data_IF_952300113580
#
_entry.id   IF_952300113580
#
_cell.length_a   1.000
_cell.length_b   1.000
_cell.length_c   1.000
_cell.angle_alpha   90.00
_cell.angle_beta   90.00
_cell.angle_gamma   90.00
#
_symmetry.space_group_name_H-M   'P 1'
#
loop_
_entity.id
_entity.type
_entity.pdbx_description
1 polymer ?
#
# COMPACT_ATOMS: atom_id res chain seq x y z
N UNK A 1 19.75 -2.10 -16.91
CA UNK A 1 18.25 -1.22 -16.55
C UNK A 1 17.96 -1.77 -15.25
N UNK A 2 17.43 -0.86 -14.25
CA UNK A 2 16.70 -1.11 -12.96
C UNK A 2 15.98 -2.85 -13.54
N UNK A 3 16.35 -4.11 -11.91
CA UNK A 3 15.16 -4.97 -12.54
C UNK A 3 14.09 -4.98 -12.51
N UNK A 4 13.06 -5.16 -12.76
CA UNK A 4 11.77 -5.34 -13.22
C UNK A 4 11.32 -5.65 -11.87
N UNK A 5 10.77 -4.59 -10.86
CA UNK A 5 9.82 -5.44 -9.79
C UNK A 5 8.81 -6.27 -10.16
N UNK A 6 8.77 -6.93 -8.89
CA UNK A 6 7.25 -7.84 -8.75
C UNK A 6 6.53 -7.51 -8.57
N UNK A 7 5.25 -7.79 -9.60
CA UNK A 7 4.16 -6.82 -9.23
C UNK A 7 3.20 -7.98 -8.45
N UNK A 8 3.22 -7.73 -6.95
CA UNK A 8 1.46 -8.10 -6.78
C UNK A 8 0.01 -7.71 -6.71
N UNK A 9 -0.91 -8.10 -7.27
CA UNK A 9 -2.46 -7.62 -7.02
C UNK A 9 -2.96 -8.24 -5.83
N UNK A 10 -3.49 -7.56 -5.32
CA UNK A 10 -4.79 -7.98 -4.13
C UNK A 10 -6.16 -8.25 -4.76
N UNK A 11 -6.47 -9.39 -4.39
CA UNK A 11 -7.80 -10.29 -5.42
C UNK A 11 -8.74 -9.18 -5.10
N UNK A 12 -9.35 -8.94 -6.41
CA UNK A 12 -10.62 -7.69 -6.51
C UNK A 12 -9.70 -6.31 -6.50
N UNK A 13 -8.44 -5.74 -6.88
CA UNK A 13 -7.45 -4.43 -7.14
C UNK A 13 -6.59 -5.09 -8.25
N UNK A 14 -6.84 -6.00 -9.04
CA UNK A 14 -5.62 -5.64 -10.07
C UNK A 14 -5.60 -5.14 -10.81
N UNK A 15 -4.58 -4.32 -11.14
CA UNK A 15 -4.56 -3.04 -12.23
C UNK A 15 -4.49 -3.18 -13.54
N UNK A 16 -5.38 -2.31 -14.22
CA UNK A 16 -5.51 -2.78 -15.65
C UNK A 16 -4.05 -2.70 -16.32
N UNK A 17 -2.83 -1.62 -16.26
CA UNK A 17 -2.51 -1.79 -17.46
C UNK A 17 -1.37 -2.23 -16.91
N UNK A 18 -0.78 -3.02 -15.90
CA UNK A 18 0.17 -3.84 -15.33
C UNK A 18 -0.12 -5.23 -15.55
N UNK A 19 0.52 -6.26 -15.71
CA UNK A 19 0.72 -7.55 -15.82
C UNK A 19 0.79 -8.02 -13.79
N UNK A 20 -0.12 -8.42 -13.50
CA UNK A 20 0.62 -8.71 -11.87
C UNK A 20 1.14 -10.30 -12.33
N UNK A 21 2.32 -10.01 -11.30
CA UNK A 21 3.03 -11.60 -11.29
C UNK A 21 2.52 -12.47 -10.19
N UNK A 22 1.85 -11.93 -9.63
CA UNK A 22 0.99 -13.32 -8.32
C UNK A 22 -0.15 -12.10 -7.84
N UNK A 23 -1.44 -13.01 -7.48
CA UNK A 23 -2.43 -12.65 -6.83
C UNK A 23 -2.04 -13.28 -5.56
N UNK A 24 -2.96 -12.29 -4.26
CA UNK A 24 -2.92 -12.32 -3.62
C UNK A 24 -4.00 -12.02 -2.57
N UNK A 25 -4.36 -12.74 -1.26
CA UNK A 25 -5.33 -12.21 -0.34
C UNK A 25 -5.48 -11.92 1.13
N UNK A 26 -6.20 -11.02 1.53
CA UNK A 26 -5.86 -10.47 2.98
C UNK A 26 -6.05 -11.69 4.01
N UNK A 27 -6.77 -12.66 3.76
CA UNK A 27 -7.17 -13.96 4.28
C UNK A 27 -5.94 -14.77 4.21
N UNK A 28 -5.10 -14.75 3.27
CA UNK A 28 -4.09 -15.34 3.29
C UNK A 28 -2.50 -14.50 3.23
N UNK A 29 -2.44 -14.01 4.29
CA UNK A 29 -0.98 -12.73 4.01
C UNK A 29 -0.11 -12.89 4.26
N UNK A 30 -0.18 -13.79 5.61
CA UNK A 30 1.19 -14.54 6.01
C UNK A 30 2.17 -15.21 4.90
N UNK A 31 1.35 -16.74 4.51
CA UNK A 31 1.84 -16.95 3.71
C UNK A 31 1.93 -16.22 2.06
N UNK A 32 1.69 -14.96 1.82
CA UNK A 32 1.73 -13.94 0.95
C UNK A 32 3.12 -13.44 1.17
N UNK A 33 2.96 -12.99 2.38
CA UNK A 33 4.71 -12.65 2.80
C UNK A 33 5.91 -13.45 2.79
N UNK A 34 5.66 -14.83 3.19
CA UNK A 34 6.66 -15.49 3.19
C UNK A 34 6.75 -16.04 1.73
N UNK A 35 5.89 -16.03 0.75
CA UNK A 35 6.29 -16.58 -0.95
C UNK A 35 7.18 -14.61 -1.10
N UNK A 36 6.99 -13.71 -0.76
CA UNK A 36 7.77 -12.60 -1.26
C UNK A 36 9.19 -12.71 -0.72
N UNK A 37 9.67 -13.17 0.82
CA UNK A 37 10.99 -13.25 1.51
C UNK A 37 11.14 -14.32 0.45
N UNK A 38 10.95 -15.58 -0.05
CA UNK A 38 11.11 -16.91 -0.86
C UNK A 38 12.08 -16.54 -2.17
N UNK A 39 10.98 -15.34 -2.68
CA UNK A 39 11.38 -14.54 -4.15
C UNK A 39 12.79 -13.31 -3.93
N UNK A 40 13.36 -13.42 -2.73
CA UNK A 40 14.45 -12.85 -2.33
C UNK A 40 13.79 -11.02 -1.97
N UNK A 41 12.37 -10.72 -2.01
CA UNK A 41 11.71 -9.35 -2.46
C UNK A 41 12.61 -8.68 -0.40
N UNK A 42 12.75 -7.77 -0.74
CA UNK A 42 13.53 -6.78 0.77
C UNK A 42 13.25 -5.73 0.55
N UNK A 43 12.63 -4.82 -0.45
CA UNK A 43 11.46 -3.86 0.11
C UNK A 43 10.23 -3.80 -1.12
N UNK A 44 9.13 -2.92 -0.41
CA UNK A 44 8.01 -3.11 -0.64
C UNK A 44 7.79 -1.76 -0.91
N UNK A 45 6.75 -1.43 -1.73
CA UNK A 45 6.11 -0.11 -2.00
C UNK A 45 4.31 -0.53 -2.20
N UNK A 46 3.45 0.21 -1.90
CA UNK A 46 1.93 0.12 -2.19
C UNK A 46 1.66 1.30 -2.98
N UNK A 47 0.82 0.65 -4.30
CA UNK A 47 0.56 1.37 -5.47
C UNK A 47 -0.87 0.87 -5.90
N UNK A 48 -1.87 1.77 -6.22
CA UNK A 48 -2.62 1.70 -6.55
C UNK A 48 -3.89 2.25 -5.26
N UNK A 49 -5.48 2.11 -5.44
CA UNK A 49 -6.56 2.35 -4.08
C UNK A 49 -6.95 0.96 -4.13
N UNK A 50 -6.99 1.14 -2.72
CA UNK A 50 -7.83 -0.37 -2.24
C UNK A 50 -8.41 0.30 -1.29
N UNK A 51 -10.05 -0.41 -1.72
CA UNK A 51 -11.05 -0.25 -0.66
C UNK A 51 -10.77 -1.20 0.73
N UNK A 52 -11.37 -1.66 1.58
CA UNK A 52 -11.60 -2.27 2.79
C UNK A 52 -12.03 -3.48 2.09
N UNK A 53 -11.30 -4.89 1.72
CA UNK A 53 -11.48 -5.78 1.51
C UNK A 53 -12.24 -6.64 2.87
N UNK A 54 -13.65 -7.16 2.30
CA UNK A 54 -14.78 -8.26 2.81
C UNK A 54 -13.89 -9.81 3.16
N UNK A 55 -13.26 -9.38 4.06
CA UNK A 55 -12.66 -10.70 4.88
C UNK A 55 -13.47 -12.25 4.88
N UNK A 56 -13.50 -13.34 4.11
CA UNK A 56 -14.04 -14.56 4.41
C UNK A 56 -13.27 -15.21 5.66
N UNK A 57 -14.08 -15.60 6.71
CA UNK A 57 -13.20 -16.73 7.41
C UNK A 57 -13.00 -17.92 7.64
N UNK A 58 -13.78 -18.50 5.83
CA UNK A 58 -13.44 -19.60 5.47
C UNK A 58 -11.83 -19.75 4.60
N UNK A 59 -11.48 -18.74 4.45
CA UNK A 59 -10.23 -18.83 3.88
C UNK A 59 -9.22 -18.42 4.56
N UNK A 60 -9.41 -17.81 5.96
CA UNK A 60 -8.44 -17.56 6.96
C UNK A 60 -7.42 -18.86 6.75
N UNK A 61 -6.03 -18.09 6.71
CA UNK A 61 -4.97 -19.02 7.33
C UNK A 61 -4.57 -19.11 8.95
N UNK A 62 -4.54 -19.71 9.66
CA UNK A 62 -3.91 -19.82 10.51
C UNK A 62 -2.91 -19.04 11.46
N UNK A 63 -1.58 -18.71 10.72
CA UNK A 63 -0.64 -17.57 11.01
C UNK A 63 -1.01 -15.74 10.63
N UNK A 64 -1.96 -15.84 9.56
CA UNK A 64 -2.83 -14.93 9.24
C UNK A 64 -4.07 -14.59 10.37
N UNK A 65 -4.81 -15.22 10.92
CA UNK A 65 -5.57 -15.10 11.64
C UNK A 65 -4.88 -14.68 13.12
N UNK A 66 -3.86 -14.96 13.39
CA UNK A 66 -3.13 -14.09 14.41
C UNK A 66 -3.03 -12.59 13.97
N UNK A 67 -2.82 -12.00 12.97
CA UNK A 67 -3.01 -10.79 12.63
C UNK A 67 -4.27 -10.19 12.84
N UNK A 68 -5.66 -10.82 12.19
CA UNK A 68 -6.64 -10.38 12.61
C UNK A 68 -7.38 -9.48 13.69
N UNK A 69 -7.11 -9.73 14.98
CA UNK A 69 -7.18 -8.81 15.72
C UNK A 69 -6.79 -7.13 15.39
N UNK A 70 -5.53 -7.14 15.23
CA UNK A 70 -5.14 -6.06 15.07
C UNK A 70 -5.16 -5.01 13.94
N UNK A 71 -5.52 -6.02 12.58
CA UNK A 71 -5.85 -5.40 11.66
C UNK A 71 -7.94 -4.56 11.57
N UNK A 72 -8.40 -5.76 12.37
CA UNK A 72 -9.76 -5.10 12.32
C UNK A 72 -10.11 -3.84 13.25
N UNK A 73 -8.69 -3.55 14.24
CA UNK A 73 -9.02 -2.42 15.26
C UNK A 73 -8.70 -1.25 14.46
N UNK A 74 -7.20 -1.73 13.78
CA UNK A 74 -7.26 -0.74 12.52
C UNK A 74 -7.97 -0.19 11.77
N UNK A 75 -8.91 -1.46 11.59
CA UNK A 75 -10.19 -0.84 10.53
C UNK A 75 -11.09 0.26 11.36
N UNK A 76 -11.41 -0.39 12.22
CA UNK A 76 -12.28 0.23 12.80
C UNK A 76 -11.60 1.78 13.44
N UNK A 77 -10.51 1.94 13.69
CA UNK A 77 -10.22 3.43 13.54
C UNK A 77 -9.78 4.17 12.15
N UNK A 78 -10.37 3.87 11.03
CA UNK A 78 -10.32 4.70 9.63
C UNK A 78 -9.20 3.98 8.78
N UNK A 79 -9.09 4.59 7.88
CA UNK A 79 -8.03 4.10 6.22
C UNK A 79 -6.66 4.13 6.60
N UNK A 80 -6.56 6.19 7.45
CA UNK A 80 -5.03 5.92 8.31
C UNK A 80 -4.59 4.75 8.79
N UNK A 81 -5.41 4.81 9.67
CA UNK A 81 -4.83 3.46 10.66
C UNK A 81 -4.83 2.03 10.32
N UNK A 82 -5.57 1.94 9.61
CA UNK A 82 -5.82 0.87 8.74
C UNK A 82 -4.22 0.50 7.57
N UNK A 83 -4.01 1.40 7.36
CA UNK A 83 -2.55 1.46 6.07
C UNK A 83 -1.34 2.15 7.12
N UNK A 84 -1.58 2.26 8.67
CA UNK A 84 0.05 2.39 9.05
C UNK A 84 0.08 1.12 9.55
N UNK A 85 -1.28 0.06 9.88
CA UNK A 85 -0.98 -1.39 10.12
C UNK A 85 -0.39 -2.46 9.82
N UNK A 86 -1.10 -2.22 8.13
CA UNK A 86 -0.96 -2.65 7.03
C UNK A 86 0.83 -2.18 7.14
N UNK A 87 1.26 -0.78 6.55
CA UNK A 87 2.74 -0.89 6.65
C UNK A 87 3.76 -1.27 7.61
N UNK A 88 3.25 -1.54 8.75
CA UNK A 88 3.97 -1.85 10.44
C UNK A 88 3.86 -3.45 10.10
N UNK A 89 2.80 -4.11 9.67
CA UNK A 89 3.14 -5.84 9.43
C UNK A 89 4.01 -5.95 8.43
N UNK A 90 4.12 -5.55 7.54
CA UNK A 90 5.34 -5.80 6.04
C UNK A 90 6.66 -5.36 6.55
N UNK A 91 6.75 -4.45 7.74
CA UNK A 91 7.66 -4.15 8.38
C UNK A 91 8.04 -4.84 9.37
N UNK A 92 7.73 -5.76 10.14
CA UNK A 92 7.71 -6.46 11.41
C UNK A 92 8.06 -7.99 10.41
N UNK A 93 7.47 -8.04 9.19
CA UNK A 93 8.54 -9.31 8.44
C UNK A 93 9.49 -8.87 7.86
N UNK A 94 10.52 -8.04 7.94
CA UNK A 94 11.34 -7.78 7.55
C UNK A 94 11.28 -6.59 6.01
N UNK A 95 10.21 -6.05 5.75
CA UNK A 95 10.57 -5.70 4.59
C UNK A 95 10.60 -3.88 4.70
N UNK A 96 11.41 -3.57 4.10
CA UNK A 96 11.31 -2.02 3.73
C UNK A 96 10.67 -1.34 2.67
N UNK A 97 9.98 -0.75 3.37
CA UNK A 97 9.12 0.29 2.72
C UNK A 97 9.26 1.19 2.43
N UNK A 98 8.78 1.07 1.09
CA UNK A 98 9.55 2.65 -0.23
C UNK A 98 7.84 3.57 -0.07
N UNK A 99 7.96 4.78 -0.26
CA UNK A 99 7.09 5.43 -0.79
C UNK A 99 7.49 6.05 -1.90
N UNK A 100 6.27 7.03 -2.78
CA UNK A 100 6.59 7.72 -4.22
C UNK A 100 8.17 8.54 -4.17
N UNK A 101 8.40 8.77 -3.28
CA UNK A 101 9.71 9.95 -3.19
C UNK A 101 10.81 8.77 -3.55
N UNK A 102 10.64 7.96 -3.25
CA UNK A 102 11.77 6.55 -3.15
C UNK A 102 11.92 6.14 -4.80
N UNK A 103 10.95 5.83 -5.21
CA UNK A 103 10.60 5.12 -6.49
C UNK A 103 10.82 6.17 -7.63
N UNK A 104 9.61 7.20 -7.35
CA UNK A 104 9.49 8.09 -8.52
C UNK A 104 9.34 9.38 -7.88
N UNK A 105 10.41 10.21 -7.56
CA UNK A 105 10.75 11.58 -6.73
C UNK A 105 10.29 13.15 -8.08
N UNK A 106 10.63 11.99 -9.65
CA UNK A 106 9.96 13.28 -10.83
C UNK A 106 8.42 13.32 -10.48
N UNK A 107 7.53 12.44 -10.00
CA UNK A 107 6.37 12.58 -10.17
C UNK A 107 5.87 13.23 -8.83
N UNK A 108 6.76 13.86 -7.83
CA UNK A 108 6.53 14.93 -7.15
C UNK A 108 6.29 16.11 -7.43
N UNK A 109 5.34 17.16 -7.11
CA UNK A 109 5.24 18.46 -7.39
C UNK A 109 6.55 19.23 -6.66
N UNK A 110 7.20 19.64 -7.05
CA UNK A 110 8.07 20.89 -7.07
C UNK A 110 7.19 21.87 -5.87
N UNK A 111 8.24 22.78 -5.11
CA UNK A 111 7.01 24.27 -4.15
C UNK A 111 6.69 24.96 -5.24
N UNK A 112 5.34 25.39 -5.35
CA UNK A 112 4.87 26.75 -6.39
C UNK A 112 3.79 26.28 -6.89
N UNK A 113 3.91 26.36 -8.34
CA UNK A 113 2.48 26.90 -8.84
C UNK A 113 2.53 25.57 -10.30
N UNK A 114 1.97 24.77 -10.25
CA UNK A 114 2.06 23.83 -11.29
C UNK A 114 1.49 23.87 -12.55
N UNK A 115 0.49 24.40 -12.47
CA UNK A 115 -0.10 25.06 -13.96
C UNK A 115 -1.71 26.22 -13.27
N UNK A 116 -1.44 26.86 -14.01
CA UNK A 116 -2.69 27.83 -14.17
C UNK A 116 -2.31 29.39 -14.04
N UNK A 117 -2.91 30.27 -12.63
CA UNK A 117 -2.93 31.77 -12.06
C UNK A 117 -3.12 31.14 -10.87
N UNK A 118 -2.23 31.82 -10.27
CA UNK A 118 -2.25 31.93 -8.70
C UNK A 118 -3.06 33.68 -8.29
N UNK A 119 -3.98 33.49 -7.92
CA UNK A 119 -4.94 34.99 -7.83
C UNK A 119 -4.32 34.83 -5.48
N UNK A 120 -4.59 36.38 -5.06
CA UNK A 120 -4.62 36.50 -4.01
C UNK A 120 -5.53 35.45 -3.04
N UNK A 121 -6.76 35.25 -3.73
CA UNK A 121 -8.00 34.64 -3.05
C UNK A 121 -7.12 33.42 -2.55
N UNK A 122 -6.80 32.46 -3.31
CA UNK A 122 -5.98 31.01 -3.58
C UNK A 122 -5.07 31.49 -2.87
N UNK A 123 -4.17 31.73 -2.34
CA UNK A 123 -3.37 32.10 -1.30
C UNK A 123 -3.69 32.17 -0.08
N UNK A 124 -4.87 33.07 0.19
CA UNK A 124 -5.91 33.38 2.01
C UNK A 124 -6.19 31.90 1.65
N UNK A 125 -6.82 31.30 0.50
CA UNK A 125 -7.59 29.38 1.16
C UNK A 125 -6.93 28.89 1.77
N UNK A 126 -5.44 28.73 0.62
CA UNK A 126 -4.67 27.47 1.19
C UNK A 126 -3.94 27.93 2.50
N UNK A 127 -3.57 29.18 2.85
CA UNK A 127 -2.91 29.24 4.46
C UNK A 127 -4.11 28.37 4.95
N UNK A 128 -5.52 28.53 4.83
CA UNK A 128 -6.12 28.14 6.22
C UNK A 128 -6.73 26.68 5.68
N UNK A 129 -6.50 26.26 5.22
CA UNK A 129 -6.74 24.53 4.74
C UNK A 129 -5.48 23.78 5.59
#
# INVERSE_FOLDING_TARGET
>A
MPARPVVAALDGFAPEEVAADLTFRVERLVPFLRQLEGMGVTKVAFAGAVTRPRLDPALLDPDTAALLPRLMQAMAAGDDATLRAVIEIFSDFGFAMLGVADLAPDLLPGPGLLAGTLTLRDEGDADRA
#
